data_IF_028052047389
#
_entry.id   IF_028052047389
#
_cell.length_a   1.000
_cell.length_b   1.000
_cell.length_c   1.000
_cell.angle_alpha   90.00
_cell.angle_beta   90.00
_cell.angle_gamma   90.00
#
_symmetry.space_group_name_H-M   'P 1'
#
loop_
_entity.id
_entity.type
_entity.pdbx_description
1 polymer ?
#
# COMPACT_ATOMS: atom_id res chain seq x y z
N UNK A 1 18.06 -6.15 -1.40
CA UNK A 1 17.67 -6.27 -2.79
C UNK A 1 18.68 -5.97 -3.96
N UNK A 2 20.03 -5.40 -3.96
CA UNK A 2 21.12 -5.10 -4.39
C UNK A 2 21.54 -6.61 -4.90
N UNK A 3 21.41 -7.48 -4.38
CA UNK A 3 22.21 -8.80 -4.29
C UNK A 3 21.66 -9.65 -5.11
N UNK A 4 20.07 -9.68 -5.44
CA UNK A 4 19.47 -10.67 -6.34
C UNK A 4 18.92 -9.93 -7.33
N UNK A 5 18.94 -8.78 -7.31
CA UNK A 5 18.19 -7.71 -8.41
C UNK A 5 18.86 -8.03 -9.94
N UNK A 6 20.55 -7.34 -9.37
CA UNK A 6 21.03 -8.00 -10.99
C UNK A 6 21.13 -9.28 -11.65
N UNK A 7 20.98 -10.54 -10.87
CA UNK A 7 20.38 -12.12 -11.70
C UNK A 7 19.14 -11.85 -12.01
N UNK A 8 17.87 -11.21 -11.38
CA UNK A 8 16.82 -11.30 -12.03
C UNK A 8 16.92 -10.32 -13.32
N UNK A 9 17.41 -9.30 -13.17
CA UNK A 9 17.90 -8.42 -14.65
C UNK A 9 18.22 -9.20 -15.89
N UNK A 10 19.53 -9.93 -15.60
CA UNK A 10 20.23 -10.71 -16.50
C UNK A 10 19.50 -11.92 -17.01
N UNK A 11 18.50 -12.50 -16.58
CA UNK A 11 17.68 -13.55 -16.52
C UNK A 11 16.14 -13.35 -17.26
N UNK A 12 15.81 -11.07 -16.88
CA UNK A 12 14.44 -11.39 -17.30
C UNK A 12 13.51 -11.95 -16.53
N UNK A 13 14.17 -12.22 -15.39
CA UNK A 13 12.73 -13.35 -14.85
C UNK A 13 12.81 -13.05 -13.42
N UNK A 14 11.73 -13.14 -12.24
CA UNK A 14 11.74 -13.42 -10.86
C UNK A 14 10.50 -12.32 -10.71
N UNK A 15 10.56 -12.95 -8.92
CA UNK A 15 9.50 -11.83 -8.48
C UNK A 15 9.70 -11.41 -7.22
N UNK A 16 9.94 -9.86 -6.85
CA UNK A 16 10.46 -9.46 -5.58
C UNK A 16 8.91 -9.02 -4.47
N UNK A 17 8.75 -9.48 -3.78
CA UNK A 17 7.24 -9.07 -2.89
C UNK A 17 8.14 -8.51 -1.62
N UNK A 18 7.19 -7.29 -1.45
CA UNK A 18 7.09 -6.06 -0.09
C UNK A 18 6.18 -6.40 0.57
N UNK A 19 5.94 -6.33 2.22
CA UNK A 19 5.35 -6.35 3.06
C UNK A 19 5.20 -4.99 3.48
N UNK A 20 3.97 -4.20 2.61
CA UNK A 20 3.70 -2.60 2.93
C UNK A 20 3.13 -2.74 4.77
N UNK A 21 2.06 -2.14 4.73
CA UNK A 21 1.00 -1.63 5.68
C UNK A 21 -0.22 -1.13 5.08
N UNK A 22 -1.38 -0.96 5.24
CA UNK A 22 -2.09 0.02 5.30
C UNK A 22 -1.21 1.43 5.36
N UNK A 23 -0.45 1.68 6.35
CA UNK A 23 0.25 3.08 7.07
C UNK A 23 1.10 3.06 5.90
N UNK A 24 1.21 2.39 4.91
CA UNK A 24 2.19 2.71 3.71
C UNK A 24 1.39 3.85 3.16
N UNK A 25 0.16 4.48 3.04
CA UNK A 25 -0.75 4.89 2.36
C UNK A 25 -1.54 6.04 3.32
N UNK A 26 -1.87 5.85 4.58
CA UNK A 26 -1.71 6.80 5.68
C UNK A 26 -1.13 6.92 6.96
N UNK A 27 -0.96 7.87 7.49
CA UNK A 27 -0.19 8.36 8.72
C UNK A 27 -1.36 7.84 10.34
N UNK A 28 -0.65 7.13 10.85
CA UNK A 28 -1.30 6.92 12.82
C UNK A 28 -0.90 7.50 13.63
N UNK A 29 -1.70 7.69 14.49
CA UNK A 29 -1.41 8.70 15.83
C UNK A 29 -0.79 7.67 15.98
N UNK A 30 0.80 8.24 17.17
CA UNK A 30 2.35 7.57 17.45
C UNK A 30 2.99 6.92 16.71
N UNK A 31 2.41 6.68 15.50
CA UNK A 31 3.58 5.69 14.56
C UNK A 31 4.51 6.08 13.60
N UNK A 32 4.95 7.62 14.01
CA UNK A 32 5.93 8.41 12.55
C UNK A 32 6.37 7.61 12.27
N UNK A 33 7.90 6.89 12.94
CA UNK A 33 8.89 6.14 12.82
C UNK A 33 8.15 4.65 11.54
N UNK A 34 7.08 3.92 12.70
CA UNK A 34 6.77 2.65 11.58
C UNK A 34 6.40 3.23 10.07
N UNK A 35 4.93 4.41 10.39
CA UNK A 35 4.60 4.85 8.81
C UNK A 35 5.80 5.29 8.18
N UNK A 36 6.06 6.01 8.64
CA UNK A 36 7.35 6.79 7.52
C UNK A 36 8.30 5.53 6.89
N UNK A 37 8.60 4.30 7.54
CA UNK A 37 9.22 3.09 6.98
C UNK A 37 8.72 2.43 5.92
N UNK A 38 7.05 2.44 6.56
CA UNK A 38 6.22 2.09 5.33
C UNK A 38 6.14 2.82 4.44
N UNK A 39 5.97 3.60 4.49
CA UNK A 39 5.83 4.73 3.24
C UNK A 39 6.79 4.76 2.29
N UNK A 40 8.46 4.27 3.27
CA UNK A 40 9.62 4.18 1.76
C UNK A 40 9.63 2.54 1.77
N UNK A 41 8.78 1.25 1.97
CA UNK A 41 8.76 0.62 1.35
C UNK A 41 7.40 0.54 -0.18
N UNK A 42 6.62 0.98 -0.33
CA UNK A 42 6.14 1.93 -1.30
C UNK A 42 6.72 2.67 -1.98
N UNK A 43 7.18 3.54 -1.77
CA UNK A 43 8.07 4.06 -2.92
C UNK A 43 9.06 3.78 -3.58
N UNK A 44 9.93 2.91 -2.36
CA UNK A 44 10.83 1.93 -2.98
C UNK A 44 10.34 1.01 -4.36
N UNK A 45 9.30 0.03 -4.13
CA UNK A 45 8.63 -0.64 -5.10
C UNK A 45 8.20 0.29 -6.31
N UNK A 46 7.58 1.03 -5.96
CA UNK A 46 7.03 2.10 -7.20
C UNK A 46 8.17 2.51 -7.83
N UNK A 47 9.07 2.89 -7.45
CA UNK A 47 10.43 3.59 -8.42
C UNK A 47 11.00 2.52 -8.56
N UNK A 48 11.27 1.50 -8.33
CA UNK A 48 11.89 0.26 -8.95
C UNK A 48 10.97 0.15 -9.80
N UNK A 49 10.03 -0.40 -10.05
CA UNK A 49 8.86 -0.68 -11.36
C UNK A 49 9.20 -0.05 -12.50
N UNK A 50 9.43 1.27 -12.56
CA UNK A 50 9.08 2.45 -13.70
C UNK A 50 10.67 2.26 -13.74
N UNK A 51 12.02 2.15 -13.04
CA UNK A 51 13.21 1.27 -13.35
C UNK A 51 13.31 0.22 -14.21
N UNK A 52 12.31 -1.04 -13.99
CA UNK A 52 12.13 -2.33 -14.61
C UNK A 52 11.38 -1.73 -16.15
N UNK A 53 10.71 -0.99 -16.14
CA UNK A 53 9.88 -0.66 -17.07
C UNK A 53 10.59 0.04 -17.93
N UNK A 54 11.19 1.25 -17.69
CA UNK A 54 12.36 1.85 -18.74
C UNK A 54 13.23 1.11 -19.08
N UNK A 55 14.09 -0.12 -18.21
CA UNK A 55 14.93 -0.82 -18.95
C UNK A 55 14.56 -2.17 -19.75
N UNK A 56 13.35 -2.13 -20.04
CA UNK A 56 12.29 -2.90 -20.63
C UNK A 56 12.69 -4.73 -19.84
N UNK A 57 12.93 -4.63 -18.72
CA UNK A 57 12.72 -6.12 -17.56
C UNK A 57 11.32 -6.09 -17.63
N UNK A 58 10.41 -6.56 -18.27
CA UNK A 58 9.40 -6.36 -17.90
C UNK A 58 8.74 -8.35 -17.42
N UNK A 59 10.09 -8.91 -17.32
CA UNK A 59 9.92 -10.45 -16.97
C UNK A 59 9.77 -10.34 -15.26
N UNK A 60 10.36 -9.04 -14.51
CA UNK A 60 10.66 -9.82 -13.18
C UNK A 60 9.20 -8.46 -12.83
N UNK A 61 8.07 -9.03 -11.94
CA UNK A 61 7.42 -8.74 -11.04
C UNK A 61 7.73 -8.04 -10.09
N UNK A 62 6.89 -7.19 -9.22
CA UNK A 62 6.95 -6.69 -8.17
C UNK A 62 5.70 -7.04 -7.26
N UNK A 63 5.11 -7.71 -6.19
CA UNK A 63 3.84 -7.46 -5.24
C UNK A 63 4.32 -6.77 -4.18
N UNK A 64 3.39 -5.76 -3.89
CA UNK A 64 3.60 -5.29 -2.69
C UNK A 64 2.48 -5.70 -2.22
N UNK A 65 2.28 -5.71 -0.92
CA UNK A 65 1.62 -6.51 0.03
C UNK A 65 0.92 -5.51 1.21
N UNK A 66 -0.35 -4.73 1.26
CA UNK A 66 -0.87 -4.05 2.80
C UNK A 66 -1.71 -4.47 3.52
N UNK A 67 -0.93 -5.12 4.21
CA UNK A 67 -2.16 -5.75 5.12
C UNK A 67 -2.58 -4.86 5.99
N UNK A 68 -3.80 -4.41 6.50
CA UNK A 68 -4.78 -4.00 7.98
C UNK A 68 -4.18 -4.65 9.12
N UNK A 69 -4.66 -4.24 10.24
CA UNK A 69 -4.05 -4.85 11.44
C UNK A 69 -4.38 -6.62 11.51
N UNK A 70 -3.23 -7.20 11.57
CA UNK A 70 -3.43 -8.72 11.30
C UNK A 70 -2.67 -8.80 12.89
N UNK A 71 -3.68 -10.30 13.78
CA UNK A 71 -3.40 -10.51 15.20
C UNK A 71 -1.95 -11.03 15.21
N UNK A 72 -1.35 -10.72 15.90
CA UNK A 72 0.51 -10.74 15.75
C UNK A 72 0.84 -10.30 16.87
N UNK A 73 1.99 -10.76 17.48
CA UNK A 73 2.49 -10.83 19.02
C UNK A 73 2.96 -9.23 18.72
N UNK A 74 3.45 -8.78 17.78
CA UNK A 74 3.61 -6.99 17.57
C UNK A 74 2.31 -6.34 18.22
N UNK A 75 1.27 -6.82 17.97
CA UNK A 75 -0.22 -6.03 18.45
C UNK A 75 -0.52 -6.52 19.37
N UNK A 76 -0.37 -7.51 20.01
CA UNK A 76 -0.99 -8.44 21.18
C UNK A 76 -0.06 -7.49 22.50
N UNK A 77 1.05 -7.40 22.35
CA UNK A 77 1.64 -7.06 23.65
C UNK A 77 2.07 -5.15 23.65
N UNK A 78 1.65 -4.36 22.62
CA UNK A 78 2.18 -3.71 22.27
C UNK A 78 0.99 -2.13 22.38
N UNK A 79 -0.17 -3.07 21.96
CA UNK A 79 -1.86 -2.17 21.65
C UNK A 79 -2.88 -2.70 22.71
N UNK A 80 -2.59 -1.31 23.43
CA UNK A 80 -4.00 -2.01 24.98
C UNK A 80 -5.07 -1.37 24.08
N UNK A 81 -5.92 -1.05 22.90
CA UNK A 81 -6.82 -1.22 22.42
C UNK A 81 -6.40 -1.19 21.19
N UNK A 82 -7.18 -1.99 20.00
CA UNK A 82 -7.46 -1.47 18.68
C UNK A 82 -8.08 -0.45 18.13
N UNK A 83 -7.29 0.30 17.71
CA UNK A 83 -7.49 1.57 17.25
C UNK A 83 -7.93 1.41 15.87
N UNK A 84 -9.18 0.55 15.34
CA UNK A 84 -9.98 -0.04 14.46
C UNK A 84 -11.24 0.65 14.72
N UNK A 85 -11.17 2.18 14.23
CA UNK A 85 -12.89 2.36 14.09
C UNK A 85 -13.47 1.39 12.63
N UNK A 86 -13.23 0.99 12.21
CA UNK A 86 -14.25 0.75 10.90
C UNK A 86 -13.66 -1.22 10.56
N UNK A 87 -12.90 -2.23 10.65
CA UNK A 87 -12.63 -3.32 11.05
C UNK A 87 -11.83 -4.06 11.86
N UNK A 88 -12.33 -4.86 12.19
CA UNK A 88 -11.76 -6.39 13.07
C UNK A 88 -10.57 -6.94 12.48
N UNK A 89 -9.76 -7.26 14.14
CA UNK A 89 -8.45 -7.90 13.16
C UNK A 89 -8.48 -9.23 12.52
N UNK A 90 -7.89 -9.39 11.76
CA UNK A 90 -7.62 -10.22 10.74
C UNK A 90 -6.46 -11.47 11.30
N UNK A 91 -7.56 -12.56 11.06
CA UNK A 91 -6.72 -13.68 11.75
C UNK A 91 -5.47 -14.53 10.83
N UNK A 92 -4.42 -14.46 11.70
CA UNK A 92 -3.44 -14.97 11.00
C UNK A 92 -3.06 -15.43 9.78
N UNK A 93 -3.69 -16.76 9.79
CA UNK A 93 -3.88 -17.78 8.19
C UNK A 93 -4.48 -17.21 7.62
N UNK A 94 -5.74 -16.86 7.67
CA UNK A 94 -6.43 -15.74 6.68
C UNK A 94 -5.01 -14.72 5.79
N UNK A 95 -4.44 -14.09 6.72
CA UNK A 95 -3.42 -13.21 6.50
C UNK A 95 -2.80 -14.24 5.23
N UNK A 96 -2.19 -14.80 5.59
CA UNK A 96 -0.99 -16.20 5.37
C UNK A 96 -1.40 -15.92 3.43
N UNK A 97 -2.85 -16.96 3.54
CA UNK A 97 -3.57 -17.40 2.73
C UNK A 97 -3.71 -16.53 1.62
N UNK A 98 -4.09 -14.65 2.23
CA UNK A 98 -4.53 -13.70 1.18
C UNK A 98 -2.66 -13.47 0.31
N UNK A 99 -1.72 -13.48 1.23
CA UNK A 99 -0.32 -13.20 0.40
C UNK A 99 0.19 -14.14 -0.15
N UNK A 100 -0.34 -15.74 -0.06
CA UNK A 100 0.27 -16.34 -0.98
C UNK A 100 -0.83 -16.64 -1.84
N UNK A 101 -2.11 -15.88 -2.22
CA UNK A 101 -2.86 -15.50 -3.39
C UNK A 101 -2.16 -15.05 -4.03
N UNK A 102 -1.66 -13.60 -3.26
CA UNK A 102 -0.98 -12.24 -4.29
C UNK A 102 -0.18 -12.93 -4.71
N UNK A 103 0.84 -12.67 -4.36
CA UNK A 103 2.62 -13.80 -4.88
C UNK A 103 1.82 -14.83 -6.47
N UNK A 104 1.28 -16.09 -6.01
CA UNK A 104 1.04 -16.69 -6.78
C UNK A 104 -0.27 -16.31 -8.13
N UNK A 105 0.16 -14.87 -8.18
CA UNK A 105 -1.32 -14.10 -9.03
C UNK A 105 -0.28 -12.89 -9.51
N UNK A 106 0.80 -13.05 -8.84
CA UNK A 106 1.66 -11.98 -9.49
C UNK A 106 1.11 -10.89 -9.39
N UNK A 107 0.19 -10.54 -8.54
CA UNK A 107 -0.60 -9.00 -7.97
C UNK A 107 0.69 -8.22 -8.07
N UNK A 108 0.32 -6.83 -8.53
CA UNK A 108 0.95 -5.64 -8.29
C UNK A 108 1.22 -4.97 -7.11
N UNK A 109 -0.34 -4.72 -6.38
CA UNK A 109 -0.36 -4.37 -5.31
C UNK A 109 -1.71 -4.70 -4.84
N UNK A 110 -1.81 -5.39 -3.33
CA UNK A 110 -2.86 -6.26 -2.91
C UNK A 110 -2.94 -5.62 -1.61
N UNK A 111 -3.99 -5.33 -0.96
CA UNK A 111 -4.64 -4.97 0.26
C UNK A 111 -5.43 -6.50 0.82
N UNK A 112 -5.18 -6.18 2.63
CA UNK A 112 -5.70 -7.38 3.11
C UNK A 112 -6.84 -6.75 4.00
N UNK A 113 -8.12 -6.92 4.04
CA UNK A 113 -8.70 -7.67 3.17
C UNK A 113 -8.96 -7.20 2.11
N UNK A 114 -9.21 -7.71 1.02
CA UNK A 114 -9.48 -6.65 -0.54
C UNK A 114 -10.85 -6.08 -0.65
N UNK A 115 -11.39 -6.23 0.19
CA UNK A 115 -12.75 -5.00 -0.05
C UNK A 115 -12.11 -3.87 0.88
N UNK A 116 -10.90 -3.60 1.35
CA UNK A 116 -10.47 -2.43 1.69
C UNK A 116 -9.93 -0.96 0.59
N UNK A 117 -9.76 -2.41 -0.49
CA UNK A 117 -9.12 -1.21 -1.51
C UNK A 117 -10.29 -0.48 -2.07
N UNK A 118 -11.30 -1.17 -2.46
CA UNK A 118 -12.60 -0.44 -2.62
C UNK A 118 -13.09 0.95 -1.89
N UNK A 119 -12.52 0.81 -0.36
CA UNK A 119 -13.03 1.80 0.37
C UNK A 119 -11.55 2.58 0.49
N UNK A 120 -10.55 2.40 -0.02
CA UNK A 120 -9.35 3.53 -0.09
C UNK A 120 -9.83 4.84 -1.28
N UNK A 121 -10.07 3.44 -2.37
CA UNK A 121 -10.17 3.99 -3.49
C UNK A 121 -11.40 4.73 -3.39
N UNK A 122 -12.67 4.84 -3.06
CA UNK A 122 -13.77 5.88 -3.00
C UNK A 122 -13.65 6.90 -1.94
N UNK A 123 -12.49 6.63 -0.66
CA UNK A 123 -12.36 7.72 0.24
C UNK A 123 -11.76 8.62 -0.42
N UNK A 124 -10.34 8.74 -1.66
CA UNK A 124 -10.06 9.05 -2.42
C UNK A 124 -10.25 10.20 -3.74
N UNK A 125 -11.60 9.44 -3.75
CA UNK A 125 -12.64 9.83 -4.94
C UNK A 125 -12.96 10.83 -4.42
N UNK A 126 -14.26 10.64 -2.96
CA UNK A 126 -14.59 11.61 -1.76
C UNK A 126 -14.02 12.92 -1.55
N UNK A 127 -12.54 12.66 -1.24
CA UNK A 127 -11.54 13.95 -0.92
C UNK A 127 -11.56 14.91 -1.80
N UNK A 128 -11.39 13.98 -3.12
CA UNK A 128 -10.89 14.92 -4.43
C UNK A 128 -12.07 15.66 -4.73
N UNK A 129 -13.39 14.95 -4.93
CA UNK A 129 -14.56 15.49 -5.59
C UNK A 129 -14.77 16.63 -4.70
N UNK A 130 -14.59 16.54 -3.36
CA UNK A 130 -15.22 18.25 -1.77
C UNK A 130 -13.89 18.92 -2.26
N UNK A 131 -12.66 18.34 -2.77
CA UNK A 131 -11.96 19.86 -2.88
C UNK A 131 -12.22 20.16 -4.49
N UNK A 132 -12.58 19.88 -5.26
CA UNK A 132 -12.85 19.93 -6.75
C UNK A 132 -14.64 21.41 -6.50
N UNK A 133 -15.08 20.93 -5.79
CA UNK A 133 -16.32 21.67 -5.51
C UNK A 133 -15.84 22.88 -4.79
N UNK A 134 -15.29 23.10 -3.66
CA UNK A 134 -14.62 23.60 -2.89
C UNK A 134 -13.60 24.91 -3.80
N UNK A 135 -12.85 24.29 -4.79
CA UNK A 135 -12.31 25.48 -5.61
C UNK A 135 -13.17 25.45 -6.79
N UNK A 136 -14.40 25.10 -7.25
CA UNK A 136 -15.38 25.99 -8.32
C UNK A 136 -16.32 26.81 -7.57
N UNK A 137 -16.18 26.72 -6.31
CA UNK A 137 -17.09 28.14 -5.49
C UNK A 137 -15.62 29.23 -5.16
N UNK A 138 -14.69 29.04 -4.88
CA UNK A 138 -13.67 29.99 -4.73
C UNK A 138 -13.57 31.29 -5.95
N UNK A 139 -13.53 30.31 -7.33
CA UNK A 139 -13.35 31.00 -8.22
C UNK A 139 -14.60 32.02 -9.28
N UNK A 140 -15.42 31.28 -8.15
CA UNK A 140 -16.99 32.77 -8.71
C UNK A 140 -17.29 33.42 -7.63
N UNK A 141 -16.29 33.76 -6.55
CA UNK A 141 -16.33 34.91 -5.46
C UNK A 141 -15.79 35.75 -6.34
N UNK A 142 -14.24 35.56 -6.59
CA UNK A 142 -13.21 36.37 -7.05
C UNK A 142 -13.57 37.26 -7.99
N UNK A 143 -14.51 37.05 -9.14
CA UNK A 143 -14.71 37.70 -10.27
C UNK A 143 -16.09 38.27 -10.41
N UNK A 144 -16.29 38.26 -8.72
CA UNK A 144 -17.74 39.09 -8.51
C UNK A 144 -17.42 40.59 -7.90
N UNK A 145 -16.53 40.75 -7.69
CA UNK A 145 -15.91 42.26 -7.00
C UNK A 145 -15.12 43.33 -7.62
#
# INVERSE_FOLDING_TARGET
MRAFLPHMMDRNHGQIVAIGSICSHYGDYLGTAYCTAKFAIRGLMETLQMELYEEKKNGIVLTTIYPYFVDTALISNNMTEPFSTFYDVIPLDKCVEEILDAILKERMYYFIPQSLAFLCNAAKWFVKSSKDSNRSNGERSERGS
#
